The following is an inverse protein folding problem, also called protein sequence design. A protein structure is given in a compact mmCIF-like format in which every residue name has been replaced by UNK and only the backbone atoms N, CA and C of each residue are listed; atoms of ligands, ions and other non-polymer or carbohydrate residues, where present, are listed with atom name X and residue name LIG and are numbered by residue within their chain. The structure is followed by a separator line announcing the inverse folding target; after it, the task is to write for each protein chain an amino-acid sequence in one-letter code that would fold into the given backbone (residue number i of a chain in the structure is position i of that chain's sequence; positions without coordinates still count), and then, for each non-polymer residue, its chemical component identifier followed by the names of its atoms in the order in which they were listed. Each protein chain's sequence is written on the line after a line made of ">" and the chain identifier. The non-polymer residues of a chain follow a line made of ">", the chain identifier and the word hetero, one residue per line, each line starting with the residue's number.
data_IF_391584480610
#
_entry.id   IF_391584480610
#
_cell.length_a   1.000
_cell.length_b   1.000
_cell.length_c   1.000
_cell.angle_alpha   90.00
_cell.angle_beta   90.00
_cell.angle_gamma   90.00
#
_symmetry.space_group_name_H-M   'P 1'
#
loop_
_entity.id
_entity.type
_entity.pdbx_description
1 polymer ?
#
# COMPACT_ATOMS: atom_id res chain seq x y z
N UNK A 1 2.02 14.95 26.63
CA UNK A 1 2.68 13.50 26.05
C UNK A 1 3.03 13.52 24.71
N UNK A 2 3.89 12.56 24.51
CA UNK A 2 5.03 11.88 23.75
C UNK A 2 3.83 11.64 22.35
N UNK A 3 3.72 12.58 21.19
CA UNK A 3 2.76 11.84 20.11
C UNK A 3 2.67 10.35 19.53
N UNK A 4 4.17 9.88 19.95
CA UNK A 4 4.31 8.60 19.80
C UNK A 4 2.97 7.53 21.04
N UNK A 5 2.70 8.27 22.01
CA UNK A 5 2.49 7.48 23.12
C UNK A 5 1.14 7.55 22.85
N UNK A 6 0.74 8.77 21.93
CA UNK A 6 -0.50 8.49 21.96
C UNK A 6 -1.32 8.22 20.44
N UNK A 7 -0.32 8.10 19.22
CA UNK A 7 -0.44 6.89 18.52
C UNK A 7 -0.51 5.32 18.32
N UNK A 8 0.05 4.92 20.27
CA UNK A 8 0.64 3.47 20.89
C UNK A 8 -1.38 3.56 21.65
N UNK A 9 -1.32 4.61 21.89
CA UNK A 9 -3.13 4.40 22.24
C UNK A 9 -4.49 3.80 21.66
N UNK A 10 -4.12 5.13 20.23
CA UNK A 10 -5.08 5.26 19.21
C UNK A 10 -5.02 3.43 18.37
N UNK A 11 -3.60 3.19 18.66
CA UNK A 11 -3.55 1.68 17.61
C UNK A 11 -3.71 0.68 18.44
N UNK A 12 -3.92 0.53 20.31
CA UNK A 12 -3.83 -0.10 21.13
C UNK A 12 -5.74 -0.44 20.84
N UNK A 13 -6.28 0.95 21.02
CA UNK A 13 -8.23 0.96 21.15
C UNK A 13 -8.26 0.02 19.47
N UNK A 14 -7.84 0.76 18.25
CA UNK A 14 -8.24 0.28 16.98
C UNK A 14 -7.62 -1.28 16.86
N UNK A 15 -7.10 -1.46 17.35
CA UNK A 15 -6.31 -3.11 17.76
C UNK A 15 -7.16 -4.04 18.48
N UNK A 16 -7.95 -3.22 19.62
CA UNK A 16 -8.63 -3.94 20.47
C UNK A 16 -10.09 -4.04 19.31
N UNK A 17 -10.35 -2.96 19.50
CA UNK A 17 -11.66 -3.21 18.23
C UNK A 17 -11.66 -4.22 17.08
N UNK A 18 -10.44 -4.11 16.77
CA UNK A 18 -10.47 -4.99 15.32
C UNK A 18 -10.69 -6.33 15.60
N UNK A 19 -9.72 -7.11 16.84
CA UNK A 19 -9.93 -7.99 17.42
C UNK A 19 -11.28 -8.38 18.11
N UNK A 20 -11.66 -7.19 18.88
CA UNK A 20 -13.33 -8.11 18.91
C UNK A 20 -14.32 -8.35 17.90
N UNK A 21 -13.89 -7.24 16.93
CA UNK A 21 -14.53 -7.26 15.74
C UNK A 21 -14.29 -8.38 14.88
N UNK A 22 -13.20 -9.04 14.72
CA UNK A 22 -12.84 -10.26 14.36
C UNK A 22 -13.20 -11.36 15.01
N UNK A 23 -13.29 -11.52 16.25
CA UNK A 23 -13.09 -12.88 17.20
C UNK A 23 -15.50 -13.06 16.82
N UNK A 24 -16.22 -11.82 16.67
CA UNK A 24 -17.59 -12.35 16.55
C UNK A 24 -18.09 -12.14 14.85
N UNK A 25 -17.36 -11.29 13.91
CA UNK A 25 -17.49 -12.07 12.82
C UNK A 25 -16.71 -13.28 11.64
N UNK A 26 -15.73 -13.24 12.51
CA UNK A 26 -14.84 -14.38 12.21
C UNK A 26 -14.05 -14.07 10.67
N UNK A 27 -14.53 -12.62 10.14
CA UNK A 27 -13.94 -11.95 8.78
C UNK A 27 -13.54 -10.63 9.32
N UNK A 28 -11.76 -10.41 8.51
CA UNK A 28 -11.35 -9.57 8.67
C UNK A 28 -11.62 -7.93 7.88
N UNK A 29 -12.32 -8.06 6.65
CA UNK A 29 -12.83 -7.54 5.99
C UNK A 29 -13.75 -6.76 6.68
N UNK A 30 -14.73 -7.53 7.13
CA UNK A 30 -16.05 -6.66 7.81
C UNK A 30 -15.36 -5.76 9.25
N UNK A 31 -14.43 -6.28 10.40
CA UNK A 31 -13.63 -5.49 11.25
C UNK A 31 -13.36 -4.45 10.34
N UNK A 32 -12.11 -4.60 9.26
CA UNK A 32 -11.99 -3.24 8.69
C UNK A 32 -12.92 -1.99 7.92
N UNK A 33 -13.64 -2.53 7.78
CA UNK A 33 -15.34 -1.57 7.46
C UNK A 33 -15.80 -1.09 8.34
N UNK A 34 -15.87 -1.90 9.27
CA UNK A 34 -16.34 -1.15 10.54
C UNK A 34 -15.76 0.19 11.28
N UNK A 35 -14.61 -0.45 11.40
CA UNK A 35 -13.61 1.08 11.79
C UNK A 35 -13.40 1.82 11.07
N UNK A 36 -13.62 1.60 9.65
CA UNK A 36 -13.86 3.05 8.79
C UNK A 36 -14.83 3.95 8.73
N UNK A 37 -16.25 2.83 9.30
CA UNK A 37 -17.07 3.60 9.19
C UNK A 37 -17.90 3.87 10.41
N UNK A 38 -16.69 3.49 11.59
CA UNK A 38 -16.84 4.22 12.89
C UNK A 38 -16.00 5.91 12.98
N UNK A 39 -15.11 5.46 12.42
CA UNK A 39 -14.33 7.34 11.84
C UNK A 39 -14.95 8.08 10.93
N UNK A 40 -15.80 7.37 9.79
CA UNK A 40 -17.06 8.37 9.43
C UNK A 40 -17.97 8.36 9.80
N UNK A 41 -18.61 8.03 10.99
CA UNK A 41 -19.87 8.45 11.88
C UNK A 41 -19.72 9.45 12.67
N UNK A 42 -18.01 9.41 13.10
CA UNK A 42 -17.42 10.32 14.06
C UNK A 42 -16.97 11.97 13.58
N UNK A 43 -16.83 11.52 12.48
CA UNK A 43 -16.78 12.92 11.19
C UNK A 43 -17.92 13.81 10.83
N UNK A 44 -18.77 12.86 11.05
CA UNK A 44 -20.18 13.74 10.80
C UNK A 44 -20.97 13.41 11.88
N UNK A 45 -20.94 13.30 13.42
CA UNK A 45 -21.59 13.41 14.26
C UNK A 45 -21.62 15.50 14.62
N UNK A 46 -22.44 15.92 15.07
CA UNK A 46 -22.28 17.55 15.22
C UNK A 46 -21.63 17.78 16.35
N UNK A 47 -20.95 18.66 16.66
CA UNK A 47 -19.87 19.00 17.10
C UNK A 47 -20.35 19.46 19.08
N UNK A 48 -20.53 18.18 20.03
CA UNK A 48 -20.90 18.46 21.01
C UNK A 48 -19.81 18.78 22.07
N UNK A 49 -20.12 19.47 23.00
CA UNK A 49 -18.94 20.09 24.29
C UNK A 49 -18.48 19.08 24.48
N UNK A 50 -19.26 17.83 24.91
CA UNK A 50 -18.20 16.08 25.71
C UNK A 50 -17.48 15.58 24.56
N UNK A 51 -16.34 15.26 24.29
CA UNK A 51 -15.87 14.76 23.21
C UNK A 51 -16.07 13.22 23.04
N UNK A 52 -16.43 12.91 24.31
CA UNK A 52 -16.24 11.46 24.48
C UNK A 52 -17.60 10.96 24.47
N UNK A 53 -18.64 11.70 24.61
CA UNK A 53 -20.13 11.74 23.61
C UNK A 53 -20.26 11.54 22.79
N UNK A 54 -19.28 12.08 21.80
CA UNK A 54 -18.94 12.38 20.24
C UNK A 54 -18.69 10.58 19.71
N UNK A 55 -17.75 10.57 20.48
CA UNK A 55 -16.92 9.27 20.35
C UNK A 55 -17.73 8.07 20.29
N UNK A 56 -18.83 7.84 21.25
CA UNK A 56 -19.65 7.15 21.67
C UNK A 56 -20.68 6.93 20.99
N UNK A 57 -21.25 8.01 20.25
CA UNK A 57 -22.11 8.38 19.14
C UNK A 57 -21.76 7.96 17.87
N UNK A 58 -20.93 8.25 17.55
CA UNK A 58 -20.19 7.98 16.32
C UNK A 58 -20.09 6.10 15.98
N UNK A 59 -19.65 5.71 17.28
CA UNK A 59 -19.31 4.28 17.31
C UNK A 59 -20.55 3.77 17.20
N UNK A 60 -22.11 3.80 18.66
CA UNK A 60 -23.10 3.23 18.60
C UNK A 60 -23.31 3.18 17.01
N UNK A 61 -23.45 4.71 16.16
CA UNK A 61 -24.23 4.93 14.52
C UNK A 61 -23.22 4.13 14.04
N UNK A 62 -21.80 3.52 13.83
CA UNK A 62 -21.56 2.78 13.00
C UNK A 62 -21.45 1.00 13.30
N UNK A 63 -21.94 0.39 14.95
CA UNK A 63 -21.66 -0.15 15.05
C UNK A 63 -24.29 -0.43 14.48
N UNK A 64 -24.78 0.27 14.74
CA UNK A 64 -25.65 0.39 13.72
C UNK A 64 -25.91 0.07 12.30
N UNK A 65 -25.18 0.32 12.09
CA UNK A 65 -25.16 0.13 10.49
C UNK A 65 -25.02 -1.37 10.43
N UNK A 66 -24.91 -2.76 11.15
CA UNK A 66 -24.36 -3.23 11.11
C UNK A 66 -25.52 -4.56 11.93
N UNK A 67 -26.60 -4.65 11.49
CA UNK A 67 -27.33 -5.56 12.49
C UNK A 67 -27.04 -7.11 12.71
N UNK A 68 -26.25 -7.74 11.87
CA UNK A 68 -25.74 -9.01 12.23
C UNK A 68 -24.53 -8.83 13.29
N UNK A 69 -24.53 -8.04 13.80
CA UNK A 69 -23.50 -7.73 15.38
C UNK A 69 -24.17 -7.59 16.13
N UNK A 70 -24.31 -8.83 17.34
CA UNK A 70 -24.76 -8.21 18.94
C UNK A 70 -23.81 -7.87 19.51
N UNK A 71 -23.13 -6.67 19.30
CA UNK A 71 -22.21 -5.91 20.04
C UNK A 71 -22.53 -4.33 20.77
N UNK A 72 -22.74 -4.31 21.74
CA UNK A 72 -23.05 -3.23 22.51
C UNK A 72 -22.02 -2.22 22.06
N UNK A 73 -21.78 -1.43 21.98
CA UNK A 73 -20.80 -0.41 21.84
C UNK A 73 -20.23 -0.22 23.32
N UNK A 74 -18.63 -0.01 23.15
CA UNK A 74 -18.17 -0.25 24.79
C UNK A 74 -18.26 1.19 25.79
N UNK A 75 -18.77 0.16 26.81
CA UNK A 75 -18.63 1.56 27.78
C UNK A 75 -17.52 1.92 27.97
N UNK A 76 -17.37 3.18 27.78
CA UNK A 76 -16.33 4.29 28.25
C UNK A 76 -16.19 4.54 29.12
N UNK A 77 -17.59 4.42 30.33
CA UNK A 77 -17.48 5.18 31.87
C UNK A 77 -16.79 3.88 32.61
N UNK A 78 -16.23 2.95 31.91
CA UNK A 78 -15.14 1.50 32.61
C UNK A 78 -13.82 2.03 32.27
N UNK A 79 -13.50 3.26 31.60
CA UNK A 79 -12.01 3.76 31.15
C UNK A 79 -11.68 4.25 32.68
N UNK A 80 -10.32 3.99 33.08
CA UNK A 80 -9.40 4.94 34.27
C UNK A 80 -10.05 6.60 34.12
N UNK A 81 -9.44 6.99 35.16
CA UNK A 81 -9.84 8.61 34.80
C UNK A 81 -9.02 9.53 34.16
N UNK A 82 -7.68 8.65 34.53
CA UNK A 82 -7.08 8.98 33.57
C UNK A 82 -6.73 9.12 32.24
N UNK A 83 -7.59 8.43 31.70
CA UNK A 83 -7.88 7.84 30.13
C UNK A 83 -8.59 8.80 30.06
N UNK A 84 -10.18 9.00 30.50
CA UNK A 84 -10.80 9.98 29.96
C UNK A 84 -10.35 11.49 30.02
N UNK A 85 -9.24 11.85 31.22
CA UNK A 85 -8.73 12.95 31.36
C UNK A 85 -7.85 13.30 29.99
N UNK A 86 -7.27 11.98 29.38
CA UNK A 86 -5.88 12.17 27.73
C UNK A 86 -6.63 12.51 27.06
N UNK A 87 -7.72 12.17 27.12
CA UNK A 87 -8.87 12.15 25.65
C UNK A 87 -9.72 13.41 25.36
N UNK A 88 -9.95 14.12 27.04
CA UNK A 88 -10.08 14.92 26.78
C UNK A 88 -9.65 16.51 26.55
N UNK A 89 -8.55 16.53 27.05
CA UNK A 89 -6.78 16.80 26.75
C UNK A 89 -6.89 16.93 24.88
N UNK A 90 -7.02 16.02 24.61
CA UNK A 90 -6.64 15.85 22.98
C UNK A 90 -7.48 16.42 21.99
N UNK A 91 -8.84 16.24 22.39
CA UNK A 91 -10.04 16.89 21.37
C UNK A 91 -10.04 18.66 22.03
N UNK A 92 -9.84 19.32 23.03
CA UNK A 92 -9.18 20.90 23.32
C UNK A 92 -8.21 21.72 22.90
N UNK A 93 -7.50 20.24 22.06
CA UNK A 93 -6.54 21.20 21.03
C UNK A 93 -6.44 21.88 20.10
N UNK A 94 -6.36 23.14 19.82
CA UNK A 94 -6.60 24.05 18.60
C UNK A 94 -5.90 23.30 17.44
N UNK A 95 -6.30 22.69 16.39
CA UNK A 95 -6.05 21.99 15.22
C UNK A 95 -5.02 22.75 14.54
N UNK A 96 -4.35 24.04 15.11
CA UNK A 96 -3.13 24.81 14.07
C UNK A 96 -1.99 24.42 14.83
N UNK A 97 -2.20 24.02 16.06
CA UNK A 97 -1.17 24.02 16.78
C UNK A 97 -0.40 22.58 16.71
N UNK A 98 -0.07 22.12 15.87
CA UNK A 98 0.55 21.04 15.45
C UNK A 98 0.17 20.16 14.21
N UNK A 99 0.55 20.62 12.88
CA UNK A 99 0.69 19.57 11.66
C UNK A 99 1.81 18.70 11.59
N UNK A 100 1.56 17.52 11.37
CA UNK A 100 2.65 16.32 11.25
C UNK A 100 3.56 17.06 10.25
N UNK A 101 5.10 17.00 10.74
CA UNK A 101 5.89 17.06 9.73
C UNK A 101 6.44 16.39 8.54
N UNK A 102 5.40 16.44 7.38
CA UNK A 102 6.44 16.03 6.22
C UNK A 102 6.02 14.81 5.73
N UNK A 103 6.24 13.59 6.28
CA UNK A 103 5.88 12.22 6.09
C UNK A 103 4.59 11.46 5.31
N UNK A 104 3.67 11.86 6.79
CA UNK A 104 2.44 11.31 6.98
C UNK A 104 1.25 11.88 5.97
N UNK A 105 1.82 13.28 5.35
CA UNK A 105 0.81 13.98 4.80
C UNK A 105 1.42 13.51 3.41
N UNK A 106 2.12 13.27 2.83
CA UNK A 106 2.48 12.90 1.67
C UNK A 106 1.91 11.57 1.09
N UNK A 107 1.97 10.74 2.00
CA UNK A 107 1.38 9.47 1.80
C UNK A 107 -0.27 9.50 1.57
N UNK A 108 -0.41 10.34 2.16
CA UNK A 108 -2.21 10.92 1.91
C UNK A 108 -2.31 11.98 0.79
N UNK A 109 -1.51 12.50 0.06
CA UNK A 109 -1.83 13.73 -0.56
C UNK A 109 -1.03 12.57 -2.21
N UNK A 110 -0.35 11.47 -2.42
CA UNK A 110 0.35 11.35 -3.79
C UNK A 110 -1.10 10.09 -4.36
N UNK A 111 -1.95 9.71 -4.05
CA UNK A 111 -2.83 8.96 -4.90
C UNK A 111 -3.71 9.53 -4.99
N UNK A 112 -4.17 10.93 -4.77
CA UNK A 112 -4.69 11.94 -5.10
C UNK A 112 -4.48 13.21 -6.45
N UNK A 113 -2.89 13.40 -6.24
CA UNK A 113 -2.23 13.76 -6.93
C UNK A 113 -2.07 13.17 -8.34
N UNK A 114 -1.54 11.59 -7.98
CA UNK A 114 -1.90 10.95 -9.35
C UNK A 114 -3.25 10.95 -10.04
N UNK A 115 -4.06 10.39 -9.38
CA UNK A 115 -5.48 10.85 -10.05
C UNK A 115 -5.73 12.02 -10.64
N UNK A 116 -6.01 12.94 -9.90
CA UNK A 116 -5.84 15.01 -10.19
C UNK A 116 -4.75 15.68 -11.57
N UNK A 117 -3.80 14.56 -11.64
CA UNK A 117 -2.84 15.27 -12.56
C UNK A 117 -2.05 14.55 -13.43
N UNK A 118 -2.13 12.87 -13.53
CA UNK A 118 -1.38 11.77 -13.70
C UNK A 118 -0.31 12.25 -13.41
N UNK A 119 0.88 12.60 -12.60
CA UNK A 119 1.73 12.77 -11.86
C UNK A 119 2.17 12.68 -10.34
N UNK A 120 3.51 12.50 -10.12
CA UNK A 120 4.08 12.46 -9.11
C UNK A 120 4.80 13.44 -8.61
N UNK A 121 5.13 14.96 -9.03
CA UNK A 121 6.24 16.05 -9.51
C UNK A 121 5.67 16.65 -7.88
N UNK A 122 6.36 17.17 -7.54
CA UNK A 122 6.13 18.03 -6.40
C UNK A 122 5.54 19.21 -6.43
N UNK A 123 5.03 19.56 -7.85
CA UNK A 123 4.23 20.50 -8.23
C UNK A 123 3.11 19.89 -8.19
N UNK A 124 2.77 18.77 -8.28
CA UNK A 124 1.16 18.06 -8.58
C UNK A 124 0.57 17.80 -6.87
N UNK A 125 1.54 17.44 -6.11
CA UNK A 125 1.54 17.18 -4.47
C UNK A 125 0.89 18.86 -4.20
N UNK A 126 1.21 19.82 -4.43
CA UNK A 126 0.84 20.95 -3.87
C UNK A 126 -0.28 21.27 -4.71
N UNK A 127 -0.46 20.89 -5.96
CA UNK A 127 -2.19 20.92 -6.55
C UNK A 127 -3.13 20.07 -5.68
N UNK A 128 -3.06 19.17 -5.52
CA UNK A 128 -3.74 17.96 -4.48
C UNK A 128 -4.00 18.59 -3.59
N UNK A 129 -2.79 19.45 -2.55
CA UNK A 129 -2.54 19.87 -1.31
C UNK A 129 -3.37 21.55 -1.10
N UNK A 130 -3.68 21.65 -2.46
CA UNK A 130 -4.10 22.84 -2.51
C UNK A 130 -6.07 22.92 -2.99
N UNK A 131 -6.09 22.04 -3.47
CA UNK A 131 -7.80 21.69 -4.30
C UNK A 131 -8.29 21.11 -2.53
N UNK A 132 -7.74 20.14 -1.82
CA UNK A 132 -8.10 19.60 -0.81
C UNK A 132 -7.95 20.69 0.54
N UNK A 133 -7.75 22.11 0.27
CA UNK A 133 -7.55 23.09 1.71
C UNK A 133 -6.78 22.69 2.93
N UNK A 134 -5.89 21.63 2.48
CA UNK A 134 -4.23 21.22 3.37
C UNK A 134 -3.58 21.98 2.72
N UNK A 135 -3.25 22.91 2.21
CA UNK A 135 -1.77 23.99 1.64
C UNK A 135 -1.86 24.52 2.86
N UNK A 136 -0.54 24.73 3.41
CA UNK A 136 0.41 26.15 4.03
C UNK A 136 -0.38 26.72 3.38
N UNK A 137 0.36 28.19 4.08
CA UNK A 137 0.41 29.17 3.32
C UNK A 137 1.91 29.86 2.62
N UNK A 138 2.70 28.89 2.55
CA UNK A 138 4.10 28.76 1.73
C UNK A 138 3.66 28.04 0.33
N UNK A 139 2.77 26.88 0.63
CA UNK A 139 2.90 26.12 -0.62
C UNK A 139 1.62 26.65 -1.26
N UNK A 140 0.94 27.24 -0.85
CA UNK A 140 -0.11 27.95 -1.94
C UNK A 140 1.06 29.04 -2.65
N UNK A 141 1.59 29.84 -2.08
CA UNK A 141 2.64 30.67 -2.63
C UNK A 141 3.48 30.24 -3.79
N UNK A 142 3.96 29.01 -3.62
CA UNK A 142 5.20 28.49 -4.18
C UNK A 142 3.54 27.96 -5.45
N UNK A 143 2.62 27.58 -5.44
CA UNK A 143 1.76 26.97 -5.98
C UNK A 143 1.31 28.15 -7.48
N UNK A 144 0.70 29.24 -6.28
CA UNK A 144 0.57 30.60 -7.42
C UNK A 144 2.22 31.20 -8.58
N UNK A 145 3.39 31.32 -7.67
CA UNK A 145 4.77 30.97 -8.63
C UNK A 145 4.70 30.13 -9.59
N UNK A 146 4.33 29.30 -9.49
CA UNK A 146 4.39 27.71 -10.04
C UNK A 146 3.57 28.01 -11.52
N UNK A 147 2.16 28.13 -11.36
CA UNK A 147 1.19 28.35 -11.72
C UNK A 147 1.52 29.88 -13.03
N UNK A 148 1.99 30.87 -12.36
CA UNK A 148 2.17 32.02 -12.86
C UNK A 148 3.80 32.11 -13.48
N UNK A 149 4.21 30.91 -13.78
CA UNK A 149 5.82 30.95 -14.16
C UNK A 149 5.64 30.13 -16.45
N UNK A 150 4.94 29.08 -16.26
CA UNK A 150 4.01 29.02 -17.53
C UNK A 150 3.64 28.77 -18.02
N UNK A 151 2.39 29.04 -18.85
CA UNK A 151 1.70 28.57 -19.79
C UNK A 151 1.01 27.39 -19.58
N UNK A 152 1.79 26.43 -19.61
CA UNK A 152 1.80 24.72 -19.67
C UNK A 152 1.27 24.54 -18.19
N UNK A 153 1.40 24.95 -17.26
CA UNK A 153 1.16 25.19 -15.23
C UNK A 153 0.21 25.57 -15.40
N UNK A 154 -0.22 26.72 -15.75
CA UNK A 154 -1.73 26.85 -15.75
C UNK A 154 -2.35 26.08 -16.06
N UNK A 155 -2.88 26.24 -17.71
CA UNK A 155 -3.40 24.47 -18.05
C UNK A 155 -3.29 23.22 -17.12
N UNK A 156 -2.04 22.53 -16.71
CA UNK A 156 -2.27 21.48 -16.24
C UNK A 156 -3.07 21.70 -14.93
N UNK A 157 -2.63 23.05 -14.14
CA UNK A 157 -3.82 23.51 -12.80
C UNK A 157 -5.13 23.59 -13.18
N UNK A 158 -5.73 23.77 -14.09
CA UNK A 158 -7.32 24.07 -14.80
C UNK A 158 -7.98 22.67 -14.74
N UNK A 159 -6.68 21.62 -15.42
CA UNK A 159 -7.46 20.66 -15.88
C UNK A 159 -7.28 19.54 -14.47
N UNK A 160 -6.26 19.91 -13.56
CA UNK A 160 -6.67 19.65 -12.21
C UNK A 160 -7.87 20.03 -11.36
N UNK A 161 -8.66 21.32 -11.59
CA UNK A 161 -9.69 21.88 -10.69
C UNK A 161 -10.48 21.49 -11.07
N UNK A 162 -11.02 20.85 -12.80
CA UNK A 162 -11.87 20.54 -13.46
C UNK A 162 -12.04 19.25 -12.80
N UNK A 163 -11.29 18.55 -13.04
CA UNK A 163 -11.23 16.88 -12.63
C UNK A 163 -11.77 16.61 -10.85
N UNK A 164 -11.11 17.43 -10.02
CA UNK A 164 -11.69 18.29 -8.51
C UNK A 164 -12.99 18.12 -8.51
N UNK A 165 -13.43 19.15 -9.30
CA UNK A 165 -14.94 19.72 -9.14
C UNK A 165 -15.87 18.73 -9.45
N UNK A 166 -15.48 17.89 -10.47
CA UNK A 166 -16.43 16.68 -11.03
C UNK A 166 -16.60 15.95 -9.87
N UNK A 167 -15.41 15.77 -9.26
CA UNK A 167 -15.74 15.01 -8.05
C UNK A 167 -16.37 15.24 -7.09
N UNK A 168 -16.33 16.33 -6.80
CA UNK A 168 -17.02 17.11 -5.82
C UNK A 168 -18.33 17.18 -5.78
N UNK A 169 -19.25 17.04 -7.11
CA UNK A 169 -20.47 17.22 -7.90
C UNK A 169 -20.91 15.98 -7.47
N UNK A 170 -20.34 14.85 -7.25
CA UNK A 170 -20.55 13.56 -6.65
C UNK A 170 -20.95 13.28 -5.31
N UNK A 171 -21.76 13.23 -4.58
CA UNK A 171 -21.85 12.74 -3.32
C UNK A 171 -21.31 11.75 -2.63
N UNK A 172 -21.05 11.87 -1.74
CA UNK A 172 -19.55 10.62 -0.97
C UNK A 172 -20.54 9.34 -0.90
N UNK A 173 -21.59 9.20 -0.75
CA UNK A 173 -22.04 7.72 -1.12
C UNK A 173 -22.72 7.04 -2.46
N UNK A 174 -21.89 8.07 -3.32
CA UNK A 174 -21.66 7.46 -4.80
C UNK A 174 -20.94 6.22 -5.28
N UNK A 175 -21.50 5.55 -5.34
CA UNK A 175 -21.50 4.26 -6.23
C UNK A 175 -21.22 3.96 -7.51
N UNK A 176 -20.65 4.02 -8.57
CA UNK A 176 -20.84 4.53 -9.84
C UNK A 176 -21.83 3.23 -10.39
N UNK A 177 -22.62 3.74 -10.70
CA UNK A 177 -23.56 2.53 -11.19
C UNK A 177 -22.45 2.05 -12.86
N UNK A 178 -22.22 0.62 -12.40
CA UNK A 178 -21.31 -0.39 -13.34
C UNK A 178 -22.33 -1.02 -14.48
N UNK A 179 -23.41 -1.09 -13.96
CA UNK A 179 -24.54 -1.77 -15.27
C UNK A 179 -24.46 -0.60 -15.69
N UNK A 180 -25.02 0.82 -15.52
CA UNK A 180 -25.33 1.36 -16.62
C UNK A 180 -24.53 2.47 -17.66
N UNK A 181 -22.84 2.20 -16.98
CA UNK A 181 -21.63 2.58 -17.46
C UNK A 181 -21.15 1.29 -18.24
N UNK A 182 -21.93 -0.57 -18.15
CA UNK A 182 -21.82 -1.40 -19.29
C UNK A 182 -23.15 -0.96 -20.13
N UNK A 183 -24.00 -0.48 -19.77
CA UNK A 183 -25.12 -0.41 -21.21
C UNK A 183 -24.57 1.08 -22.21
N UNK A 184 -23.77 1.88 -21.67
CA UNK A 184 -23.32 3.16 -22.09
C UNK A 184 -22.25 2.64 -23.38
N UNK A 185 -21.16 1.65 -22.54
CA UNK A 185 -20.74 0.78 -23.48
C UNK A 185 -21.23 -0.06 -24.87
N UNK A 186 -22.41 -0.83 -24.02
CA UNK A 186 -23.22 -1.86 -24.94
C UNK A 186 -23.91 -1.10 -26.36
N UNK A 187 -24.26 -0.15 -26.16
CA UNK A 187 -24.77 0.94 -27.04
C UNK A 187 -24.02 1.49 -27.85
N UNK A 188 -22.77 2.12 -27.16
CA UNK A 188 -21.80 2.09 -28.27
C UNK A 188 -21.20 1.30 -29.41
N UNK A 189 -20.95 0.05 -29.31
CA UNK A 189 -20.59 -1.21 -29.09
C UNK A 189 -22.28 -1.95 -30.77
N UNK A 190 -23.16 -1.32 -30.70
CA UNK A 190 -24.16 -1.60 -31.23
C UNK A 190 -24.44 -0.72 -32.32
N UNK A 191 -23.57 0.48 -32.23
CA UNK A 191 -23.84 1.54 -33.82
C UNK A 191 -23.14 1.06 -34.93
N UNK A 192 -22.55 -0.17 -34.83
CA UNK A 192 -22.52 -0.50 -36.60
C UNK A 192 -23.60 -1.60 -36.71
N UNK A 193 -23.99 -1.39 -37.35
CA UNK A 193 -24.88 -2.16 -38.20
C UNK A 193 -23.93 -2.73 -39.18
N UNK A 194 -23.34 -4.13 -38.93
CA UNK A 194 -23.28 -5.28 -39.62
C UNK A 194 -24.22 -5.10 -40.79
N UNK A 195 -23.78 -4.25 -41.83
CA UNK A 195 -24.34 -4.44 -42.85
C UNK A 195 -24.29 -6.04 -43.53
N UNK A 196 -25.28 -6.37 -43.70
CA UNK A 196 -25.67 -7.63 -43.76
C UNK A 196 -24.43 -8.04 -45.13
N UNK A 197 -23.90 -8.91 -44.80
CA UNK A 197 -22.73 -9.10 -46.03
C UNK A 197 -23.86 -10.23 -47.13
N UNK A 198 -23.93 -9.23 -48.24
CA UNK A 198 -24.30 -10.12 -49.33
C UNK A 198 -23.65 -11.26 -49.50
N UNK A 199 -24.61 -12.38 -49.46
CA UNK A 199 -23.93 -13.39 -49.58
C UNK A 199 -22.46 -14.04 -51.25
N UNK A 200 -21.14 -13.00 -50.62
CA UNK A 200 -20.24 -13.85 -51.56
C UNK A 200 -19.82 -14.48 -51.45
N UNK A 201 -19.74 -15.78 -51.28
CA UNK A 201 -19.60 -17.24 -51.40
C UNK A 201 -18.52 -17.88 -51.39
N UNK A 202 -17.38 -16.75 -51.29
CA UNK A 202 -15.78 -17.00 -51.90
C UNK A 202 -15.04 -16.43 -51.00
N UNK A 203 -15.27 -15.13 -50.59
CA UNK A 203 -14.24 -15.14 -49.57
C UNK A 203 -14.17 -14.50 -48.20
N UNK A 204 -14.72 -15.36 -47.01
CA UNK A 204 -14.88 -15.32 -45.69
C UNK A 204 -13.94 -15.86 -45.07
N UNK A 205 -12.43 -15.63 -45.42
CA UNK A 205 -11.16 -16.26 -45.04
C UNK A 205 -10.55 -14.62 -44.14
N UNK A 206 -10.83 -13.58 -44.50
CA UNK A 206 -9.89 -12.31 -43.65
C UNK A 206 -11.00 -12.25 -42.55
N UNK A 207 -12.35 -12.22 -42.98
CA UNK A 207 -12.82 -12.02 -41.51
C UNK A 207 -12.59 -12.74 -40.14
N UNK A 208 -12.73 -14.27 -40.60
CA UNK A 208 -11.77 -15.16 -39.03
C UNK A 208 -10.77 -14.75 -38.63
N UNK A 209 -9.80 -14.63 -39.53
CA UNK A 209 -8.29 -14.36 -39.77
C UNK A 209 -8.50 -13.14 -38.57
N UNK A 210 -9.21 -11.55 -38.82
CA UNK A 210 -9.22 -10.66 -37.78
C UNK A 210 -10.31 -10.75 -36.36
N UNK A 211 -11.39 -11.62 -36.81
CA UNK A 211 -11.97 -12.07 -35.51
C UNK A 211 -10.56 -13.23 -34.52
N UNK A 212 -10.20 -13.94 -34.98
CA UNK A 212 -9.27 -14.74 -34.29
C UNK A 212 -7.97 -13.55 -33.48
N UNK A 213 -7.38 -12.55 -34.44
CA UNK A 213 -6.09 -11.45 -34.08
C UNK A 213 -6.91 -11.28 -32.56
N UNK A 214 -8.61 -10.65 -32.63
CA UNK A 214 -8.73 -9.75 -31.68
C UNK A 214 -9.38 -10.53 -30.50
N UNK A 215 -9.44 -11.82 -30.78
CA UNK A 215 -9.77 -12.71 -29.59
C UNK A 215 -8.09 -13.25 -28.92
N UNK A 216 -7.32 -13.46 -30.02
CA UNK A 216 -5.49 -13.53 -29.57
C UNK A 216 -5.30 -12.42 -28.25
N UNK A 217 -5.59 -10.91 -29.02
CA UNK A 217 -5.03 -9.80 -28.25
C UNK A 217 -5.87 -9.32 -27.21
N UNK A 218 -6.99 -9.70 -27.51
CA UNK A 218 -8.01 -10.01 -26.31
C UNK A 218 -7.32 -10.63 -24.80
N UNK A 219 -7.56 -11.94 -25.75
CA UNK A 219 -7.41 -12.67 -24.55
C UNK A 219 -5.44 -12.58 -24.02
N UNK A 220 -4.53 -12.18 -24.98
CA UNK A 220 -3.14 -10.99 -24.52
C UNK A 220 -3.23 -10.39 -23.27
N UNK A 221 -4.54 -9.79 -23.37
CA UNK A 221 -4.54 -8.61 -22.77
C UNK A 221 -5.73 -8.87 -21.43
N UNK A 222 -6.66 -9.75 -21.98
CA UNK A 222 -7.08 -10.28 -20.48
C UNK A 222 -6.14 -11.23 -19.40
N UNK A 223 -5.60 -11.60 -20.10
CA UNK A 223 -4.72 -12.45 -19.21
C UNK A 223 -3.85 -12.33 -18.58
N UNK A 224 -4.24 -11.95 -16.66
CA UNK A 224 -3.34 -11.26 -15.77
C UNK A 224 -1.66 -11.24 -16.24
N UNK A 225 -0.91 -11.00 -16.95
CA UNK A 225 0.56 -11.28 -16.33
C UNK A 225 0.62 -11.83 -15.46
N UNK A 226 0.94 -13.57 -15.16
CA UNK A 226 0.73 -14.23 -14.33
C UNK A 226 1.47 -13.47 -12.82
N UNK A 227 0.46 -12.85 -12.04
CA UNK A 227 1.08 -11.94 -10.89
C UNK A 227 2.26 -12.57 -10.04
N UNK A 228 3.40 -12.90 -10.16
CA UNK A 228 3.99 -14.05 -9.45
C UNK A 228 4.00 -14.09 -8.33
N UNK A 229 3.55 -15.43 -8.21
CA UNK A 229 2.49 -15.91 -7.04
C UNK A 229 3.83 -16.31 -6.40
N UNK A 230 3.67 -15.38 -5.42
CA UNK A 230 4.97 -15.74 -3.55
C UNK A 230 4.17 -16.97 -2.99
N UNK A 231 4.55 -18.34 -3.21
CA UNK A 231 4.37 -18.93 -2.00
C UNK A 231 4.77 -18.62 -0.56
N UNK A 232 3.95 -18.76 0.55
CA UNK A 232 4.47 -18.99 1.78
C UNK A 232 5.39 -19.97 1.94
N UNK A 233 6.52 -19.57 2.30
CA UNK A 233 7.43 -20.89 2.90
C UNK A 233 6.89 -21.55 4.28
N UNK A 234 5.94 -22.57 4.27
CA UNK A 234 5.20 -23.06 5.58
C UNK A 234 6.36 -23.67 6.20
N UNK A 235 7.71 -23.79 6.22
CA UNK A 235 8.50 -24.93 6.81
C UNK A 235 9.05 -24.25 8.66
N UNK A 236 9.17 -24.62 9.45
CA UNK A 236 9.53 -24.01 10.69
C UNK A 236 10.87 -22.95 10.08
N UNK A 237 10.71 -22.30 10.48
CA UNK A 237 11.79 -20.88 10.55
C UNK A 237 12.48 -21.01 11.50
N UNK A 238 13.98 -20.85 12.09
CA UNK A 238 14.33 -20.89 13.50
C UNK A 238 14.53 -19.29 13.43
N UNK A 239 13.69 -19.39 14.65
CA UNK A 239 13.53 -17.33 15.21
C UNK A 239 12.18 -17.11 14.33
N UNK A 240 11.63 -17.35 13.77
CA UNK A 240 9.87 -16.87 13.95
C UNK A 240 9.95 -16.03 12.62
N UNK A 241 10.81 -15.91 11.93
CA UNK A 241 10.38 -15.13 10.70
C UNK A 241 9.44 -15.20 10.09
N UNK A 242 8.79 -14.92 8.78
CA UNK A 242 8.08 -15.46 7.72
C UNK A 242 9.30 -15.26 6.09
N UNK A 243 9.18 -16.07 5.23
CA UNK A 243 9.47 -16.54 4.24
C UNK A 243 8.95 -17.09 3.39
N UNK A 244 9.27 -15.56 1.90
CA UNK A 244 8.20 -16.03 0.93
C UNK A 244 9.06 -16.61 -0.26
N UNK A 245 8.56 -17.39 -1.23
CA UNK A 245 9.36 -17.72 -2.24
C UNK A 245 8.28 -17.54 -3.27
N UNK A 246 9.29 -16.85 -4.46
CA UNK A 246 8.40 -17.44 -5.82
C UNK A 246 8.15 -18.55 -6.34
N UNK A 247 7.07 -18.52 -6.66
CA UNK A 247 6.06 -20.14 -7.72
C UNK A 247 7.38 -20.41 -8.17
N UNK A 248 8.00 -21.50 -8.61
CA UNK A 248 8.52 -22.28 -9.83
C UNK A 248 10.62 -21.85 -9.08
N UNK A 249 10.50 -20.98 -8.11
CA UNK A 249 11.82 -21.13 -7.46
C UNK A 249 12.32 -22.52 -6.04
N UNK A 250 13.16 -23.28 -6.19
CA UNK A 250 13.37 -24.27 -5.39
C UNK A 250 13.95 -23.66 -3.81
N UNK A 251 13.69 -23.97 -3.18
CA UNK A 251 14.25 -23.31 -1.64
C UNK A 251 14.73 -24.65 -0.75
N UNK A 252 16.56 -25.01 -0.81
CA UNK A 252 16.54 -26.38 -0.42
C UNK A 252 17.16 -25.45 1.45
N UNK A 253 16.20 -25.36 2.37
CA UNK A 253 16.45 -24.52 3.70
C UNK A 253 16.69 -25.99 4.30
N UNK A 254 18.27 -26.40 4.70
CA UNK A 254 19.06 -27.07 5.96
C UNK A 254 19.27 -26.17 6.97
N UNK A 255 18.39 -25.95 7.31
CA UNK A 255 18.59 -25.71 9.00
C UNK A 255 19.56 -26.28 9.52
N UNK A 256 20.95 -26.27 9.58
CA UNK A 256 22.07 -27.15 10.74
C UNK A 256 21.54 -26.04 11.79
N UNK A 257 22.26 -26.63 12.92
CA UNK A 257 22.45 -26.08 14.28
C UNK A 257 23.31 -24.80 14.33
N UNK A 258 23.77 -24.29 12.91
CA UNK A 258 24.22 -23.15 12.77
C UNK A 258 23.08 -21.92 12.07
N UNK A 259 21.79 -22.72 11.38
CA UNK A 259 21.06 -21.78 10.69
C UNK A 259 21.47 -21.97 9.00
N UNK A 260 22.02 -22.81 8.79
CA UNK A 260 22.98 -22.46 6.85
C UNK A 260 21.00 -22.73 6.03
N UNK A 261 21.16 -21.61 5.05
CA UNK A 261 20.03 -21.77 3.94
C UNK A 261 20.75 -21.81 3.00
N UNK A 262 20.13 -22.85 1.89
CA UNK A 262 20.47 -22.69 0.72
C UNK A 262 19.41 -22.55 -0.20
N UNK A 263 19.65 -21.35 -0.90
CA UNK A 263 18.56 -20.98 -1.96
C UNK A 263 18.70 -21.13 -3.17
N UNK A 264 18.03 -21.34 -4.25
CA UNK A 264 18.22 -21.23 -5.33
C UNK A 264 16.73 -20.71 -6.21
N UNK A 265 16.80 -19.42 -6.24
CA UNK A 265 15.84 -18.60 -6.96
C UNK A 265 15.97 -17.08 -6.13
N UNK A 266 15.00 -16.58 -6.04
CA UNK A 266 14.45 -15.46 -5.04
C UNK A 266 13.54 -15.87 -4.09
N UNK A 267 14.07 -15.18 -2.50
CA UNK A 267 13.53 -15.71 -1.69
C UNK A 267 13.72 -14.14 -0.66
N UNK A 268 12.30 -13.77 -0.12
CA UNK A 268 12.01 -12.36 0.68
C UNK A 268 11.73 -12.62 1.88
N UNK A 269 12.53 -12.41 2.90
CA UNK A 269 12.68 -12.54 4.37
C UNK A 269 12.04 -11.74 5.23
N UNK A 270 11.05 -11.67 5.86
CA UNK A 270 10.91 -10.80 6.92
C UNK A 270 11.39 -11.24 8.33
N UNK A 271 11.88 -10.56 8.54
CA UNK A 271 12.84 -10.91 9.99
C UNK A 271 12.20 -9.85 11.16
N UNK A 272 11.21 -8.65 10.81
CA UNK A 272 11.25 -8.11 12.29
C UNK A 272 10.32 -8.65 13.05
N UNK A 273 9.61 -9.74 12.58
CA UNK A 273 8.84 -10.70 14.09
C UNK A 273 9.61 -11.57 14.39
N UNK A 274 11.19 -11.39 14.12
CA UNK A 274 12.43 -12.68 14.35
C UNK A 274 13.17 -12.55 15.73
N UNK A 275 13.06 -11.65 16.10
CA UNK A 275 13.39 -10.99 17.67
C UNK A 275 15.01 -10.82 17.39
N UNK A 276 15.84 -10.97 18.21
CA UNK A 276 17.37 -10.32 18.55
C UNK A 276 18.60 -11.57 17.71
N UNK A 277 17.33 -12.53 17.14
CA UNK A 277 18.31 -13.67 16.29
C UNK A 277 18.60 -13.49 15.17
N UNK A 278 20.47 -13.69 15.12
CA UNK A 278 20.82 -13.40 14.29
C UNK A 278 20.91 -14.37 12.78
N UNK A 279 20.21 -13.82 12.02
CA UNK A 279 20.34 -15.03 10.68
C UNK A 279 21.30 -15.21 9.73
N UNK A 280 22.20 -15.97 9.82
CA UNK A 280 23.47 -16.71 9.02
C UNK A 280 22.81 -17.11 7.69
N UNK A 281 22.84 -16.73 6.60
CA UNK A 281 22.27 -17.20 5.20
C UNK A 281 23.97 -17.72 4.84
N UNK A 282 24.03 -19.00 4.29
CA UNK A 282 25.60 -19.15 4.09
C UNK A 282 25.17 -19.58 2.67
N UNK A 283 25.92 -18.89 1.81
CA UNK A 283 26.43 -18.94 0.32
C UNK A 283 27.68 -19.86 0.57
N UNK A 284 27.85 -20.97 -1.00
CA UNK A 284 28.98 -21.92 -0.72
C UNK A 284 30.27 -21.37 -0.15
N UNK A 285 30.80 -20.03 -0.07
CA UNK A 285 31.67 -19.61 0.40
C UNK A 285 31.34 -17.97 1.55
N UNK A 286 30.29 -17.86 1.33
CA UNK A 286 29.94 -16.62 2.56
C UNK A 286 29.11 -16.53 3.25
N UNK A 287 29.14 -15.68 4.63
CA UNK A 287 27.88 -15.71 5.87
C UNK A 287 27.35 -14.58 5.56
N UNK A 288 25.95 -14.30 4.60
CA UNK A 288 25.21 -13.01 5.08
C UNK A 288 24.84 -12.96 6.65
N UNK A 289 25.06 -12.06 7.30
CA UNK A 289 24.41 -11.95 9.00
C UNK A 289 23.24 -10.80 8.16
N UNK A 290 22.13 -11.14 8.78
CA UNK A 290 20.78 -10.25 8.85
C UNK A 290 20.92 -10.14 10.64
N UNK A 291 20.90 -9.06 11.03
CA UNK A 291 20.00 -8.66 12.71
C UNK A 291 18.30 -8.23 12.42
N UNK A 292 18.09 -7.53 11.57
CA UNK A 292 16.30 -7.00 11.45
C UNK A 292 16.19 -6.60 10.06
N UNK A 293 14.53 -6.61 9.56
CA UNK A 293 14.48 -6.09 8.36
C UNK A 293 13.42 -6.54 7.82
N UNK A 294 13.28 -6.29 6.26
CA UNK A 294 12.50 -7.01 5.04
C UNK A 294 13.40 -6.95 4.67
N UNK A 295 14.12 -7.75 3.78
CA UNK A 295 15.08 -8.32 2.92
C UNK A 295 14.82 -9.03 1.63
N UNK A 296 15.27 -8.78 0.53
CA UNK A 296 14.75 -9.70 -1.39
C UNK A 296 16.27 -10.30 -1.30
N UNK A 297 16.58 -11.59 -1.37
CA UNK A 297 17.60 -12.33 -1.78
C UNK A 297 17.45 -12.99 -3.09
N UNK A 298 18.09 -12.94 -4.11
CA UNK A 298 18.24 -13.26 -5.39
C UNK A 298 19.37 -14.26 -5.66
N UNK A 299 18.96 -15.40 -6.34
CA UNK A 299 20.61 -16.04 -6.57
C UNK A 299 20.25 -16.13 -8.06
N UNK A 300 21.27 -16.12 -9.03
CA UNK A 300 21.53 -16.19 -10.39
C UNK A 300 22.68 -16.71 -10.79
N UNK A 301 22.77 -17.73 -10.68
CA UNK A 301 24.13 -18.38 -10.97
C UNK A 301 25.29 -18.33 -10.31
N UNK A 302 26.03 -17.91 -10.22
CA UNK A 302 27.22 -17.08 -9.11
C UNK A 302 27.22 -16.16 -8.56
N UNK A 303 25.71 -15.28 -9.08
CA UNK A 303 25.73 -13.65 -8.64
C UNK A 303 24.56 -14.00 -7.19
N UNK A 304 24.26 -13.45 -6.22
CA UNK A 304 23.80 -12.61 -5.37
C UNK A 304 23.70 -11.62 -5.36
N UNK A 305 22.23 -11.40 -5.09
CA UNK A 305 21.64 -9.79 -4.65
C UNK A 305 20.97 -10.23 -3.64
N UNK A 306 21.16 -8.89 -2.97
CA UNK A 306 20.81 -8.61 -1.88
C UNK A 306 19.66 -7.28 -2.12
N UNK A 307 18.66 -7.04 -1.76
CA UNK A 307 17.96 -5.98 -1.67
C UNK A 307 17.03 -5.56 -0.58
N UNK A 308 17.61 -4.57 0.63
CA UNK A 308 17.32 -4.29 1.77
C UNK A 308 15.72 -3.49 1.76
N UNK A 309 14.56 -4.00 2.04
CA UNK A 309 13.17 -3.06 1.68
C UNK A 309 12.52 -2.40 2.87
N UNK A 310 13.07 -2.66 4.12
CA UNK A 310 12.93 -1.81 5.64
C UNK A 310 13.93 -2.72 6.64
N UNK A 311 13.64 -1.43 7.44
CA UNK A 311 14.63 -2.16 8.57
C UNK A 311 16.78 -2.12 8.94
N UNK A 312 17.58 -2.54 9.33
CA UNK A 312 18.55 -2.47 9.61
C UNK A 312 19.38 -3.78 8.85
N UNK A 313 20.15 -3.82 7.63
CA UNK A 313 20.77 -4.87 7.62
C UNK A 313 22.47 -5.11 7.58
N UNK A 314 23.23 -5.70 7.82
CA UNK A 314 24.75 -5.54 8.10
C UNK A 314 25.15 -6.90 7.54
N UNK A 315 25.33 -6.91 6.02
CA UNK A 315 25.85 -7.90 5.12
C UNK A 315 27.34 -8.07 5.18
N UNK A 316 27.79 -9.13 5.93
CA UNK A 316 29.13 -9.94 5.57
C UNK A 316 29.27 -10.85 4.96
N UNK A 317 30.53 -10.26 3.99
CA UNK A 317 30.97 -10.41 3.07
C UNK A 317 32.15 -11.27 3.02
N UNK A 318 33.11 -12.25 3.30
CA UNK A 318 34.02 -12.56 4.15
C UNK A 318 34.45 -11.61 5.13
N UNK A 319 35.55 -10.72 5.02
CA UNK A 319 36.18 -9.55 6.32
C UNK A 319 35.40 -8.70 5.81
N UNK A 320 34.67 -8.23 4.93
CA UNK A 320 34.13 -7.00 4.63
C UNK A 320 32.57 -6.95 5.41
N UNK A 321 32.26 -5.44 5.63
CA UNK A 321 31.01 -5.32 6.65
C UNK A 321 30.29 -4.31 5.85
N UNK A 322 29.44 -4.61 5.07
CA UNK A 322 28.83 -3.66 4.51
C UNK A 322 27.11 -3.52 5.13
N UNK A 323 27.01 -2.01 5.45
CA UNK A 323 25.79 -1.57 6.19
C UNK A 323 24.85 -1.55 5.10
N UNK A 324 23.54 -1.96 4.94
CA UNK A 324 22.31 -1.78 3.94
C UNK A 324 21.45 -0.77 4.51
N UNK A 325 21.07 0.16 3.99
CA UNK A 325 20.18 0.71 4.42
C UNK A 325 18.82 0.86 3.82
N UNK A 326 17.51 1.31 4.32
CA UNK A 326 16.43 0.53 3.46
C UNK A 326 16.35 0.91 1.36
N UNK A 327 15.75 0.60 0.92
CA UNK A 327 16.04 1.02 -0.45
C UNK A 327 17.43 0.67 -1.09
N UNK A 328 18.47 0.10 -0.54
CA UNK A 328 20.25 0.01 -0.91
C UNK A 328 19.62 -1.62 -1.39
N UNK A 329 20.93 -1.77 -2.57
CA UNK A 329 21.14 -3.28 -2.93
C UNK A 329 22.51 -3.60 -2.95
N UNK A 330 22.87 -4.51 -2.33
CA UNK A 330 24.51 -4.81 -2.66
C UNK A 330 24.26 -6.69 -3.75
N UNK A 331 25.22 -6.63 -4.40
CA UNK A 331 25.87 -7.40 -5.20
C UNK A 331 27.05 -8.18 -4.65
N UNK A 332 27.10 -9.41 -4.78
CA UNK A 332 27.83 -10.04 -4.83
C UNK A 332 28.18 -11.40 -5.65
N UNK A 333 29.18 -11.62 -6.24
CA UNK A 333 29.47 -12.82 -6.93
C UNK A 333 30.59 -13.97 -5.96
N UNK A 334 30.41 -15.37 -6.26
CA UNK A 334 30.65 -16.25 -5.31
C UNK A 334 32.12 -16.87 -6.00
N UNK A 335 32.62 -16.65 -6.96
CA UNK A 335 33.96 -16.99 -7.39
C UNK A 335 35.05 -15.39 -7.20
N UNK A 336 34.34 -14.28 -7.26
CA UNK A 336 35.28 -13.19 -7.23
C UNK A 336 35.11 -12.41 -5.87
N UNK A 337 34.47 -12.49 -4.97
CA UNK A 337 33.68 -11.40 -4.03
C UNK A 337 33.71 -10.02 -4.57
N UNK A 338 33.72 -9.60 -5.59
CA UNK A 338 33.41 -8.20 -5.86
C UNK A 338 31.92 -7.79 -5.10
N UNK A 339 32.00 -7.29 -3.99
CA UNK A 339 31.24 -6.56 -3.69
C UNK A 339 30.37 -4.95 -3.88
N UNK A 340 29.47 -4.79 -5.00
CA UNK A 340 28.87 -3.58 -5.35
C UNK A 340 27.56 -3.31 -4.75
N UNK A 341 27.92 -2.19 -3.98
CA UNK A 341 26.69 -1.22 -3.32
C UNK A 341 25.94 -0.48 -3.61
N UNK A 342 24.95 -0.49 -4.08
CA UNK A 342 24.23 0.51 -5.05
C UNK A 342 23.29 1.09 -4.38
N UNK A 343 23.04 2.22 -4.46
CA UNK A 343 21.23 2.52 -3.35
C UNK A 343 20.73 2.68 -4.85
N UNK A 344 19.25 2.42 -4.52
CA UNK A 344 18.46 2.30 -5.49
C UNK A 344 17.89 3.72 -5.31
N UNK A 345 17.21 4.11 -6.98
CA UNK A 345 16.42 5.04 -7.22
C UNK A 345 15.11 4.69 -6.53
N UNK A 346 14.44 5.85 -5.47
CA UNK A 346 12.94 5.66 -5.06
C UNK A 346 12.19 4.58 -5.70
N UNK A 347 12.29 4.60 -7.14
CA UNK A 347 11.24 3.78 -8.08
C UNK A 347 11.56 2.34 -8.15
N UNK A 348 12.89 1.83 -7.81
CA UNK A 348 13.21 0.36 -7.70
C UNK A 348 12.09 -0.44 -6.92
N UNK A 349 11.60 0.35 -5.26
CA UNK A 349 11.17 -0.29 -4.62
C UNK A 349 9.41 0.00 -4.96
N UNK A 350 8.81 0.26 -5.52
CA UNK A 350 7.77 0.52 -6.65
C UNK A 350 8.03 -0.27 -7.14
N UNK A 351 8.47 -0.50 -8.01
CA UNK A 351 9.04 -2.28 -9.13
C UNK A 351 9.16 -3.47 -7.97
N UNK A 352 9.49 -3.46 -6.84
CA UNK A 352 8.88 -4.71 -5.93
C UNK A 352 8.09 -4.38 -4.97
N UNK A 353 7.59 -3.30 -4.89
CA UNK A 353 5.97 -3.43 -4.84
C UNK A 353 4.94 -4.22 -5.66
N UNK A 354 5.35 -4.28 -6.76
CA UNK A 354 4.44 -5.13 -7.49
C UNK A 354 4.45 -5.95 -7.69
N UNK A 355 5.42 -6.87 -6.72
CA UNK A 355 5.49 -8.53 -6.54
C UNK A 355 4.61 -8.81 -5.07
N UNK A 356 3.30 -7.93 -5.00
CA UNK A 356 2.28 -8.35 -4.08
C UNK A 356 2.51 -8.47 -2.53
N UNK A 357 3.77 -7.93 -2.33
CA UNK A 357 4.33 -7.61 -0.59
C UNK A 357 4.42 -6.26 -0.34
N UNK A 358 3.20 -5.92 -0.24
CA UNK A 358 2.72 -4.60 0.08
C UNK A 358 3.57 -3.84 1.59
N UNK A 359 4.60 -3.28 1.23
CA UNK A 359 5.32 -2.65 2.26
C UNK A 359 4.47 -2.18 3.64
N UNK A 360 3.96 -3.03 4.53
CA UNK A 360 2.98 -2.36 5.81
C UNK A 360 3.68 -0.61 5.80
#
# INVERSE_FOLDING_TARGET
>A
MNPEALHSLFLAHYSRLCRQALAHTGEASLAEGLVQDAFVALSATPATPDPLARLEAGLASALAAYPAADVLPPDLSQLAPADHDRLRAFFQRDPTAGQPAGSDRTALLLPLASLLTGGTDPADLRVAAYLTGLATPTEEHQLRHWVDAEPVHSERFEAAYERWDALRQHPDWYQPDVEAGWEQVRGRLQVLPLASPAPSRRRMMPGLALLLLLIAGGLWWGWPAPSPRYGAYTGPWPGGGQAYTRAGDSIAATFDRQGSLWLRGTLVLDLRSAGRQQLKLRAPQRALQVREGLLCLRQTGERWEVALLAGTAELLVGEEKLHLTPGSRAFFEAGTGLVQKEVLASDYCAGLAWTGLACP
#
